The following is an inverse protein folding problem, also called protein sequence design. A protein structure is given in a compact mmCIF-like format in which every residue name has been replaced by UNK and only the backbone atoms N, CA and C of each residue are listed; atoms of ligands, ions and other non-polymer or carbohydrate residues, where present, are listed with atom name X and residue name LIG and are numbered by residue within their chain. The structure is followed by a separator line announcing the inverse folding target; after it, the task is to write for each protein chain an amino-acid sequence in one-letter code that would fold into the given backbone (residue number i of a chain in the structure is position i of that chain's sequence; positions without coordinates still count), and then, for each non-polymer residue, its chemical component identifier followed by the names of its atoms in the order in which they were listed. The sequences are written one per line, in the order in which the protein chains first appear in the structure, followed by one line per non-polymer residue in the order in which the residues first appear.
data_IF_171551252062
#
_entry.id   IF_171551252062
#
_cell.length_a   1.000
_cell.length_b   1.000
_cell.length_c   1.000
_cell.angle_alpha   90.00
_cell.angle_beta   90.00
_cell.angle_gamma   90.00
#
_symmetry.space_group_name_H-M   'P 1'
#
loop_
_entity.id
_entity.type
_entity.pdbx_description
1 polymer ?
#
# COMPACT_ATOMS: atom_id res chain seq x y z
N UNK A 1 7.93 14.52 32.31
CA UNK A 1 7.70 13.13 32.36
C UNK A 1 6.53 12.66 31.28
N UNK A 2 5.21 13.33 31.00
CA UNK A 2 4.31 13.66 30.25
C UNK A 2 4.50 13.52 28.92
N UNK A 3 5.84 14.37 28.64
CA UNK A 3 5.80 14.78 27.05
C UNK A 3 7.37 13.30 26.88
N UNK A 4 8.05 12.82 27.64
CA UNK A 4 8.61 11.63 27.41
C UNK A 4 7.97 10.42 26.64
N UNK A 5 6.62 9.87 27.95
CA UNK A 5 5.21 9.03 27.69
C UNK A 5 4.67 8.95 26.12
N UNK A 6 4.73 10.67 25.76
CA UNK A 6 3.50 10.98 24.02
C UNK A 6 4.75 10.63 23.55
N UNK A 7 6.30 11.03 23.54
CA UNK A 7 7.61 11.09 22.59
C UNK A 7 7.61 9.12 22.31
N UNK A 8 7.51 8.31 23.82
CA UNK A 8 7.79 6.89 23.47
C UNK A 8 6.72 6.59 22.53
N UNK A 9 5.59 6.97 22.85
CA UNK A 9 4.00 6.28 21.79
C UNK A 9 4.57 6.62 20.36
N UNK A 10 4.81 8.03 20.13
CA UNK A 10 4.96 8.45 18.88
C UNK A 10 6.01 7.28 18.35
N UNK A 11 7.09 6.98 18.97
CA UNK A 11 8.22 5.68 18.23
C UNK A 11 7.90 4.75 18.03
N UNK A 12 6.85 4.42 18.94
CA UNK A 12 6.37 3.01 18.54
C UNK A 12 5.09 2.90 17.52
N UNK A 13 4.29 4.06 17.58
CA UNK A 13 3.87 4.07 16.21
C UNK A 13 4.36 4.57 14.87
N UNK A 14 5.45 5.15 14.62
CA UNK A 14 6.06 4.85 13.50
C UNK A 14 7.18 4.11 13.14
N UNK A 15 7.46 3.23 14.40
CA UNK A 15 8.36 1.71 14.32
C UNK A 15 7.02 0.59 13.42
N UNK A 16 6.13 0.73 14.00
CA UNK A 16 4.67 -0.33 13.55
C UNK A 16 4.22 0.34 11.90
N UNK A 17 4.56 1.44 11.72
CA UNK A 17 4.19 1.57 10.45
C UNK A 17 5.38 1.40 9.65
N UNK A 18 6.26 1.28 10.33
CA UNK A 18 7.45 0.92 8.79
C UNK A 18 7.50 -0.37 9.08
N UNK A 19 7.39 -1.48 10.04
CA UNK A 19 7.23 -2.56 9.81
C UNK A 19 6.15 -3.14 8.88
N UNK A 20 5.32 -2.50 8.87
CA UNK A 20 3.72 -2.90 8.16
C UNK A 20 4.52 -2.81 6.39
N UNK A 21 4.65 -1.40 6.52
CA UNK A 21 5.53 -1.12 5.09
C UNK A 21 5.76 -2.32 4.47
N UNK A 22 6.84 -2.65 4.91
CA UNK A 22 8.25 -3.31 4.32
C UNK A 22 7.26 -4.95 4.47
N UNK A 23 6.44 -4.90 5.42
CA UNK A 23 5.95 -6.20 5.04
C UNK A 23 5.18 -6.63 4.41
N UNK A 24 4.43 -5.29 3.62
CA UNK A 24 3.96 -5.43 2.59
C UNK A 24 4.16 -5.15 0.93
N UNK A 25 5.54 -4.64 1.06
CA UNK A 25 6.55 -4.23 0.30
C UNK A 25 6.63 -5.88 -0.07
N UNK A 26 7.47 -6.57 0.82
CA UNK A 26 7.80 -7.80 0.58
C UNK A 26 6.41 -8.97 -0.09
N UNK A 27 5.03 -9.00 0.43
CA UNK A 27 4.34 -9.56 -0.14
C UNK A 27 4.06 -9.20 -1.42
N UNK A 28 3.73 -7.73 -1.50
CA UNK A 28 3.65 -7.32 -3.07
C UNK A 28 4.21 -7.61 -4.29
N UNK A 29 5.91 -7.57 -3.67
CA UNK A 29 6.87 -8.41 -4.67
C UNK A 29 6.88 -10.08 -4.79
N UNK A 30 6.28 -10.32 -3.55
CA UNK A 30 6.12 -11.93 -4.46
C UNK A 30 4.94 -11.78 -5.24
N UNK A 31 3.70 -11.12 -5.68
CA UNK A 31 2.66 -11.83 -6.74
C UNK A 31 3.31 -10.79 -7.57
N UNK A 32 3.20 -12.16 -8.71
CA UNK A 32 3.44 -12.24 -10.40
C UNK A 32 2.81 -10.65 -10.76
N UNK A 33 3.57 -10.13 -11.57
CA UNK A 33 3.70 -8.95 -12.34
C UNK A 33 2.87 -7.33 -11.89
N UNK A 34 3.45 -7.73 -10.00
CA UNK A 34 3.49 -6.74 -9.38
C UNK A 34 4.83 -6.09 -9.38
N UNK A 35 5.06 -5.10 -8.88
CA UNK A 35 6.37 -4.13 -8.99
C UNK A 35 6.02 -3.23 -7.70
N UNK A 36 6.21 -3.29 -6.67
CA UNK A 36 6.27 -2.32 -5.91
C UNK A 36 7.35 -1.01 -5.77
N UNK A 37 6.91 0.02 -5.34
CA UNK A 37 8.31 1.03 -5.21
C UNK A 37 7.95 1.87 -4.09
N UNK A 38 8.59 1.89 -2.71
CA UNK A 38 9.21 2.61 -1.66
C UNK A 38 8.82 4.05 -2.20
N UNK A 39 7.33 4.55 -1.46
CA UNK A 39 6.99 6.08 -1.74
C UNK A 39 7.13 6.72 -0.25
N UNK A 40 6.46 7.22 0.13
CA UNK A 40 6.30 8.71 1.22
C UNK A 40 6.11 7.00 2.52
N UNK A 41 6.09 7.73 3.78
CA UNK A 41 6.17 7.24 4.84
C UNK A 41 5.12 5.81 5.20
N UNK A 42 4.07 6.35 5.24
CA UNK A 42 2.80 5.92 5.06
C UNK A 42 2.38 5.10 3.37
N UNK A 43 3.08 5.15 2.41
CA UNK A 43 2.22 4.97 0.79
C UNK A 43 3.17 4.33 0.12
N UNK A 44 2.57 3.22 -0.74
CA UNK A 44 3.71 2.55 -1.24
C UNK A 44 2.91 2.45 -3.18
N UNK A 45 3.87 2.98 -4.03
CA UNK A 45 3.63 2.92 -5.17
C UNK A 45 3.61 2.02 -5.96
N UNK A 46 2.66 1.15 -6.03
CA UNK A 46 3.07 -0.17 -7.20
C UNK A 46 2.31 -0.11 -8.91
N UNK A 47 3.15 -0.32 -9.74
CA UNK A 47 2.94 -1.06 -10.67
C UNK A 47 2.31 -2.32 -10.82
N UNK A 48 0.98 -2.11 -12.03
CA UNK A 48 0.63 -3.89 -12.14
C UNK A 48 0.11 -4.07 -13.50
N UNK A 49 -0.15 -5.02 -13.77
CA UNK A 49 0.05 -5.47 -15.38
C UNK A 49 -1.17 -4.75 -15.96
N UNK A 50 -2.45 -4.47 -15.13
CA UNK A 50 -3.50 -3.61 -15.97
C UNK A 50 -4.07 -2.79 -14.70
N UNK A 51 -3.93 -1.28 -14.35
CA UNK A 51 -3.80 -0.51 -13.04
C UNK A 51 -5.93 -0.24 -13.62
N UNK A 52 -6.02 0.01 -14.00
CA UNK A 52 -7.82 0.35 -14.47
C UNK A 52 -8.21 -1.00 -13.60
N UNK A 53 -8.40 -2.21 -14.00
CA UNK A 53 -8.61 -3.41 -13.60
C UNK A 53 -8.66 -3.75 -12.27
N UNK A 54 -7.49 -3.80 -11.74
CA UNK A 54 -6.99 -3.96 -10.75
C UNK A 54 -7.56 -2.55 -9.67
N UNK A 55 -7.69 -1.25 -9.83
CA UNK A 55 -8.21 -0.19 -9.26
C UNK A 55 -10.13 -0.57 -9.56
N UNK A 56 -10.84 -1.25 -10.34
CA UNK A 56 -11.78 -1.87 -10.39
C UNK A 56 -11.97 -3.10 -9.41
N UNK A 57 -11.38 -4.00 -9.31
CA UNK A 57 -11.34 -5.02 -8.46
C UNK A 57 -11.23 -4.52 -7.08
N UNK A 58 -10.14 -3.61 -6.64
CA UNK A 58 -9.90 -3.53 -5.53
C UNK A 58 -11.49 -2.69 -4.75
N UNK A 59 -12.03 -2.01 -5.76
CA UNK A 59 -13.06 -0.54 -5.04
C UNK A 59 -14.28 -1.81 -4.95
N UNK A 60 -14.48 -2.97 -6.36
CA UNK A 60 -15.74 -4.25 -5.78
C UNK A 60 -15.23 -4.45 -4.38
N UNK A 61 -14.19 -4.88 -4.33
CA UNK A 61 -14.20 -5.82 -2.92
C UNK A 61 -13.89 -5.04 -1.33
N UNK A 62 -14.42 -3.22 -1.68
CA UNK A 62 -13.95 -2.47 -0.99
C UNK A 62 -12.37 -2.29 -0.29
N UNK A 63 -11.87 -1.97 -1.09
CA UNK A 63 -10.16 -1.62 -0.83
C UNK A 63 -10.09 -0.34 -1.87
N UNK A 64 -9.77 0.53 -1.28
CA UNK A 64 -9.78 2.35 -1.85
C UNK A 64 -8.23 2.24 -2.09
N UNK A 65 -8.22 2.99 -3.16
CA UNK A 65 -6.85 3.39 -3.98
C UNK A 65 -6.80 4.14 -4.71
N UNK A 66 -5.31 4.87 -5.00
CA UNK A 66 -5.51 5.89 -5.77
C UNK A 66 -4.81 5.34 -7.39
N UNK A 67 -5.62 5.41 -8.21
CA UNK A 67 -5.17 5.38 -9.66
C UNK A 67 -4.06 6.38 -10.03
N UNK A 68 -2.69 6.80 -9.94
CA UNK A 68 -2.26 7.73 -10.60
C UNK A 68 -1.74 7.55 -11.94
N UNK A 69 -1.60 6.35 -12.23
CA UNK A 69 -1.54 5.86 -13.69
C UNK A 69 -1.85 7.12 -14.99
N UNK A 70 -2.88 7.94 -14.91
CA UNK A 70 -2.88 9.28 -15.56
C UNK A 70 -2.08 10.15 -15.61
N UNK A 71 -1.73 10.14 -14.18
CA UNK A 71 -1.09 11.81 -13.63
C UNK A 71 0.32 11.89 -14.45
N UNK A 72 1.27 11.02 -15.01
CA UNK A 72 2.29 11.02 -15.49
C UNK A 72 2.66 9.30 -16.29
N UNK A 73 3.09 9.86 -17.34
CA UNK A 73 3.99 8.68 -18.45
C UNK A 73 4.26 7.63 -17.71
N UNK A 74 5.54 8.11 -16.50
CA UNK A 74 6.47 7.34 -15.68
C UNK A 74 5.21 6.05 -15.28
N UNK A 75 3.90 6.61 -14.70
CA UNK A 75 3.17 6.26 -13.69
C UNK A 75 2.22 4.87 -14.26
N UNK A 76 2.22 4.86 -15.64
CA UNK A 76 1.58 3.85 -16.31
C UNK A 76 1.45 2.78 -15.50
N UNK A 77 0.10 2.07 -15.26
CA UNK A 77 -0.28 1.10 -14.48
C UNK A 77 0.27 1.31 -13.59
N UNK A 78 0.40 2.12 -12.23
CA UNK A 78 0.51 2.31 -11.53
C UNK A 78 -0.69 2.70 -10.10
N UNK A 79 -0.66 2.39 -8.93
CA UNK A 79 -1.71 2.90 -7.96
C UNK A 79 -0.69 3.32 -6.79
N UNK A 80 -1.50 3.99 -6.22
CA UNK A 80 -1.02 4.52 -4.75
C UNK A 80 -1.85 3.78 -3.73
N UNK A 81 -1.19 2.95 -3.12
CA UNK A 81 -1.69 2.38 -2.09
C UNK A 81 -1.04 3.00 -0.52
N UNK A 82 -2.17 3.18 0.61
CA UNK A 82 -1.77 3.47 1.77
C UNK A 82 -1.40 2.59 2.61
N UNK A 83 -0.37 2.28 3.29
CA UNK A 83 -0.73 1.47 4.56
C UNK A 83 -1.15 2.15 5.73
N UNK A 84 -2.10 1.28 6.26
CA UNK A 84 -3.35 1.29 7.01
C UNK A 84 -2.82 0.16 8.68
N UNK A 85 -4.01 0.08 9.09
CA UNK A 85 -3.88 -0.57 10.01
C UNK A 85 -3.76 -2.84 9.29
N UNK A 86 -2.76 -3.49 10.38
CA UNK A 86 -3.01 -4.63 10.16
C UNK A 86 -3.89 -5.42 9.38
N UNK A 87 -5.56 -5.00 9.74
CA UNK A 87 -6.34 -5.65 9.15
C UNK A 87 -6.70 -5.26 7.59
N UNK A 88 -6.67 -3.71 7.54
CA UNK A 88 -6.60 -3.07 6.35
C UNK A 88 -5.74 -3.55 5.18
N UNK A 89 -4.78 -3.65 5.74
CA UNK A 89 -3.30 -4.41 4.72
C UNK A 89 -3.67 -5.45 4.34
N UNK A 90 -4.29 -6.38 5.58
CA UNK A 90 -4.70 -7.72 5.07
C UNK A 90 -5.78 -7.94 4.26
N UNK A 91 -6.55 -6.80 3.98
CA UNK A 91 -7.56 -7.16 3.05
C UNK A 91 -7.11 -6.50 2.02
N UNK A 92 -6.38 -5.44 1.65
CA UNK A 92 -5.35 -5.09 0.81
C UNK A 92 -5.06 -6.67 -0.28
N UNK A 93 -4.28 -7.74 0.60
CA UNK A 93 -3.16 -8.22 -0.18
C UNK A 93 -4.13 -9.63 -0.52
N UNK A 94 -5.11 -9.67 0.48
CA UNK A 94 -6.23 -10.40 -0.50
C UNK A 94 -7.02 -10.54 -1.01
N UNK A 95 -7.37 -9.12 -1.54
CA UNK A 95 -8.02 -8.57 -2.49
C UNK A 95 -7.61 -8.12 -3.65
N UNK A 96 -5.94 -8.29 -3.69
CA UNK A 96 -5.29 -7.95 -5.02
C UNK A 96 -5.25 -8.96 -6.24
N UNK A 97 -5.07 -10.08 -5.74
CA UNK A 97 -4.31 -10.94 -6.73
C UNK A 97 -5.37 -11.06 -7.48
N UNK A 98 -6.77 -11.66 -6.82
CA UNK A 98 -7.99 -11.50 -7.85
C UNK A 98 -8.84 -10.29 -8.61
N UNK A 99 -8.14 -9.01 -8.74
CA UNK A 99 -8.32 -7.83 -8.90
C UNK A 99 -7.38 -7.91 -10.53
N UNK A 100 -5.93 -8.49 -9.89
CA UNK A 100 -4.84 -8.42 -11.06
C UNK A 100 -5.24 -8.81 -12.35
#
# INVERSE_FOLDING_TARGET
LFALEHADVFAEQAAAIRAERQRLMRALAALPGVQPYPSEANMILVRVPDAAKAFAGLRARGVLVKNVSTMHPMLANCLRLTVGTPAENEALLAALPPSL
#
